data_IF_301169451148
#
_entry.id   IF_301169451148
#
_cell.length_a   1.000
_cell.length_b   1.000
_cell.length_c   1.000
_cell.angle_alpha   90.00
_cell.angle_beta   90.00
_cell.angle_gamma   90.00
#
_symmetry.space_group_name_H-M   'P 1'
#
loop_
_entity.id
_entity.type
_entity.pdbx_description
1 polymer ?
#
# COMPACT_ATOMS: atom_id res chain seq x y z
N UNK A 1 2.75 19.73 -4.46
CA UNK A 1 2.82 19.80 -5.59
C UNK A 1 3.05 21.00 -6.05
N UNK A 2 2.63 21.96 -5.85
CA UNK A 2 2.72 23.34 -6.58
C UNK A 2 4.50 23.90 -6.31
N UNK A 3 5.49 22.75 -5.87
CA UNK A 3 6.95 23.13 -5.80
C UNK A 3 7.69 22.44 -6.59
N UNK A 4 7.14 21.85 -6.93
CA UNK A 4 7.74 20.36 -8.18
C UNK A 4 7.33 20.89 -9.66
N UNK A 5 8.75 20.71 -10.83
CA UNK A 5 8.43 21.07 -12.11
C UNK A 5 7.97 19.57 -13.01
N UNK A 6 8.52 18.53 -12.28
CA UNK A 6 7.77 17.46 -12.59
C UNK A 6 7.75 16.54 -11.66
N UNK A 7 6.47 15.50 -11.61
CA UNK A 7 6.03 14.48 -10.76
C UNK A 7 6.31 13.24 -11.22
N UNK A 8 6.66 12.28 -10.40
CA UNK A 8 6.45 10.63 -10.85
C UNK A 8 5.08 10.14 -10.81
N UNK A 9 4.86 9.08 -11.83
CA UNK A 9 3.28 8.66 -11.96
C UNK A 9 3.28 8.10 -10.21
N UNK A 10 4.26 7.68 -9.81
CA UNK A 10 3.85 7.14 -8.41
C UNK A 10 2.61 8.56 -7.32
N UNK A 11 4.21 9.97 -7.58
CA UNK A 11 3.68 10.60 -6.83
C UNK A 11 2.14 11.81 -7.19
N UNK A 12 2.04 11.04 -8.71
CA UNK A 12 0.73 11.77 -9.58
C UNK A 12 -0.29 11.37 -8.82
N UNK A 13 -0.59 9.84 -8.77
CA UNK A 13 -1.36 8.93 -8.20
C UNK A 13 -1.58 8.86 -6.97
N UNK A 14 -0.47 8.74 -5.91
CA UNK A 14 -0.52 9.69 -4.30
C UNK A 14 -1.57 10.58 -4.09
N UNK A 15 -0.94 11.87 -4.99
CA UNK A 15 -1.61 13.37 -5.03
C UNK A 15 -0.66 13.82 -3.79
N UNK A 16 0.43 13.54 -3.66
CA UNK A 16 1.55 13.71 -2.57
C UNK A 16 2.95 13.38 -3.71
N UNK A 17 3.83 13.79 -2.86
CA UNK A 17 5.99 13.46 -2.83
C UNK A 17 6.35 13.70 -1.60
N UNK A 18 7.07 12.62 -0.96
CA UNK A 18 8.12 12.43 0.18
C UNK A 18 9.57 12.32 0.21
N UNK A 19 10.29 12.57 -1.86
CA UNK A 19 11.56 13.10 -1.72
C UNK A 19 11.23 13.93 -3.18
N UNK A 20 12.04 14.82 -3.33
CA UNK A 20 12.42 15.64 -4.01
C UNK A 20 13.54 15.78 -4.92
N UNK A 21 14.28 15.86 -6.22
CA UNK A 21 15.40 15.56 -6.34
C UNK A 21 15.83 16.48 -7.64
N UNK A 22 16.40 16.99 -8.15
CA UNK A 22 16.95 17.46 -9.32
C UNK A 22 17.34 16.61 -10.38
N UNK A 23 16.35 16.51 -11.59
CA UNK A 23 16.70 15.51 -12.74
C UNK A 23 17.87 15.86 -13.55
N UNK A 24 18.17 15.57 -15.03
CA UNK A 24 19.44 15.52 -15.24
C UNK A 24 19.17 17.08 -16.08
N UNK A 25 17.76 17.43 -16.02
CA UNK A 25 17.34 18.87 -17.09
C UNK A 25 17.57 19.87 -16.00
N UNK A 26 18.00 19.63 -14.92
CA UNK A 26 17.51 20.78 -13.70
C UNK A 26 16.15 20.74 -12.92
N UNK A 27 15.51 19.94 -13.32
CA UNK A 27 13.83 20.57 -13.13
C UNK A 27 13.97 19.95 -11.68
N UNK A 28 12.81 20.31 -10.62
CA UNK A 28 12.51 19.56 -9.49
C UNK A 28 11.37 18.89 -9.80
N UNK A 29 12.10 17.53 -9.81
CA UNK A 29 10.84 16.42 -9.54
C UNK A 29 10.66 15.70 -8.24
N UNK A 30 9.44 15.25 -7.92
CA UNK A 30 8.46 15.17 -6.90
C UNK A 30 8.52 13.59 -6.93
N UNK A 31 8.96 12.76 -5.94
CA UNK A 31 8.56 11.42 -6.05
C UNK A 31 8.10 10.96 -4.52
N UNK A 32 7.34 9.57 -4.71
CA UNK A 32 7.13 8.59 -3.65
C UNK A 32 8.43 7.49 -3.17
N UNK A 33 9.20 7.74 -2.30
CA UNK A 33 10.44 6.81 -2.36
C UNK A 33 10.12 5.59 -1.49
N UNK A 34 8.98 6.23 -0.16
CA UNK A 34 8.64 4.98 0.77
C UNK A 34 8.01 4.01 0.54
N UNK A 35 6.78 4.04 -0.27
CA UNK A 35 5.77 2.94 -0.91
C UNK A 35 6.97 2.42 -1.81
N UNK A 36 7.87 3.09 -2.50
CA UNK A 36 8.87 1.78 -3.37
C UNK A 36 9.05 0.80 -2.07
N UNK A 37 10.25 1.13 -1.59
CA UNK A 37 10.85 0.59 0.11
C UNK A 37 9.53 -0.24 0.37
N UNK A 38 8.78 0.02 0.71
CA UNK A 38 7.35 -0.94 0.79
C UNK A 38 7.35 -2.14 -0.03
N UNK A 39 6.83 -2.17 -1.15
CA UNK A 39 7.05 -2.56 -2.44
C UNK A 39 8.24 -3.44 -2.65
N UNK A 40 9.69 -3.65 -2.73
CA UNK A 40 10.98 -3.57 -2.43
C UNK A 40 10.93 -4.94 -1.13
N UNK A 41 10.55 -4.09 0.10
CA UNK A 41 10.56 -5.28 1.17
C UNK A 41 9.66 -6.70 1.01
N UNK A 42 8.26 -6.16 0.22
CA UNK A 42 7.38 -7.05 -0.41
C UNK A 42 7.83 -8.43 -1.48
N UNK A 43 8.68 -7.83 -2.39
CA UNK A 43 9.65 -8.72 -3.18
C UNK A 43 10.64 -9.68 -1.90
N UNK A 44 11.39 -8.90 -1.80
CA UNK A 44 12.32 -10.08 -1.03
C UNK A 44 12.08 -11.02 -0.09
N UNK A 45 10.62 -11.03 0.45
CA UNK A 45 10.20 -11.88 1.23
C UNK A 45 9.27 -12.62 -0.07
N UNK A 46 9.63 -12.57 -0.69
CA UNK A 46 9.37 -13.32 -2.00
C UNK A 46 7.57 -13.01 -2.61
N UNK A 47 6.85 -11.87 -2.70
CA UNK A 47 5.62 -11.76 -3.47
C UNK A 47 6.07 -11.64 -4.43
N UNK A 48 5.20 -12.13 -5.39
CA UNK A 48 5.28 -11.92 -7.16
C UNK A 48 4.06 -11.28 -7.32
N UNK A 49 4.49 -9.52 -7.67
CA UNK A 49 3.33 -8.92 -7.88
C UNK A 49 2.39 -8.65 -9.08
N UNK A 50 3.18 -9.43 -10.11
CA UNK A 50 2.72 -9.37 -11.55
C UNK A 50 1.66 -10.34 -11.88
N UNK A 51 0.04 -9.91 -11.95
CA UNK A 51 -0.81 -10.32 -11.68
C UNK A 51 -1.75 -10.69 -10.31
N UNK A 52 -1.10 -10.81 -9.38
CA UNK A 52 -1.41 -10.80 -8.24
C UNK A 52 -2.62 -9.83 -8.46
N UNK A 53 -3.58 -10.34 -6.51
CA UNK A 53 -4.35 -9.16 -6.43
C UNK A 53 -4.10 -8.76 -4.76
N UNK A 54 -3.97 -7.52 -4.68
CA UNK A 54 -4.17 -6.92 -3.05
C UNK A 54 -5.17 -6.32 -3.12
N UNK A 55 -5.19 -6.06 -1.64
CA UNK A 55 -6.10 -5.15 -0.79
C UNK A 55 -5.63 -4.29 -0.19
N UNK A 56 -5.74 -3.04 -0.16
CA UNK A 56 -5.17 -1.82 0.45
C UNK A 56 -6.28 -1.08 1.33
N UNK A 57 -6.05 -1.37 2.82
CA UNK A 57 -6.74 -0.30 3.86
C UNK A 57 -6.49 0.57 4.08
N UNK A 58 -6.96 1.77 3.87
CA UNK A 58 -6.27 3.20 4.08
C UNK A 58 -6.05 3.91 3.03
N UNK A 59 -6.89 4.77 2.50
CA UNK A 59 -6.35 5.64 1.06
C UNK A 59 -6.15 6.97 1.88
N UNK A 60 -5.14 7.20 3.15
CA UNK A 60 -4.14 8.20 3.08
C UNK A 60 -3.44 8.91 2.51
N UNK A 61 -2.25 9.39 3.13
CA UNK A 61 -0.91 9.38 2.08
C UNK A 61 -0.28 8.23 1.32
N UNK A 62 0.18 7.51 2.62
CA UNK A 62 0.82 6.33 2.47
C UNK A 62 -0.09 4.95 1.66
N UNK A 63 -1.42 5.31 2.14
CA UNK A 63 -2.17 4.11 1.54
C UNK A 63 -2.36 4.16 0.13
N UNK A 64 -2.03 5.58 -0.87
CA UNK A 64 -2.46 6.07 -1.64
C UNK A 64 -0.73 5.61 -2.52
N UNK A 65 0.29 6.25 -1.75
CA UNK A 65 1.23 5.70 -2.51
C UNK A 65 1.54 4.02 -2.41
N UNK A 66 1.02 3.45 -1.56
CA UNK A 66 1.51 1.77 -1.58
C UNK A 66 0.57 1.25 -2.52
N UNK A 67 -0.47 1.83 -2.77
CA UNK A 67 -1.21 1.89 -4.11
C UNK A 67 -0.87 1.77 -5.49
N UNK A 68 -0.01 2.67 -5.53
CA UNK A 68 0.41 3.22 -6.86
C UNK A 68 1.75 2.73 -7.08
N UNK A 69 2.52 2.39 -6.20
CA UNK A 69 3.55 1.10 -6.26
C UNK A 69 3.31 0.03 -6.44
N UNK A 70 2.21 -1.04 -5.93
CA UNK A 70 1.48 -1.94 -6.36
C UNK A 70 1.19 -1.83 -7.99
N UNK A 71 -0.04 -0.70 -8.59
CA UNK A 71 0.08 -0.91 -9.61
C UNK A 71 0.78 -0.77 -10.62
N UNK A 72 2.12 0.20 -10.13
CA UNK A 72 3.23 -0.08 -11.10
C UNK A 72 4.12 -1.56 -10.80
N UNK A 73 4.30 -2.08 -10.40
CA UNK A 73 4.36 -3.70 -9.88
C UNK A 73 3.41 -4.32 -10.92
N UNK A 74 2.61 -4.43 -11.20
CA UNK A 74 2.27 -5.32 -11.94
C UNK A 74 0.82 -5.80 -11.43
N UNK A 75 0.11 -5.58 -10.32
CA UNK A 75 -0.53 -6.64 -9.59
C UNK A 75 -1.85 -6.00 -10.66
N UNK A 76 -2.61 -7.30 -10.93
CA UNK A 76 -4.10 -7.20 -11.67
C UNK A 76 -5.07 -6.68 -11.43
N UNK A 77 -5.06 -6.97 -9.63
CA UNK A 77 -6.20 -6.55 -9.29
C UNK A 77 -6.14 -5.54 -7.93
N UNK A 78 -6.55 -4.46 -7.26
CA UNK A 78 -6.11 -4.09 -6.60
C UNK A 78 -8.06 -3.41 -5.72
N UNK A 79 -8.10 -3.77 -4.54
CA UNK A 79 -9.18 -4.02 -3.68
C UNK A 79 -8.68 -2.43 -2.80
N UNK A 80 -9.43 -1.62 -2.49
CA UNK A 80 -9.26 -0.22 -1.75
C UNK A 80 -10.62 0.27 -0.64
N UNK A 81 -9.84 0.71 0.46
CA UNK A 81 -10.73 0.48 1.45
C UNK A 81 -10.06 1.54 2.23
N UNK A 82 -11.42 2.62 2.65
CA UNK A 82 -11.12 3.46 3.55
C UNK A 82 -12.73 3.93 4.13
N UNK A 83 -12.47 4.49 5.51
CA UNK A 83 -14.18 4.57 6.03
C UNK A 83 -14.69 6.07 5.63
N UNK A 84 -13.57 6.69 4.77
CA UNK A 84 -13.96 7.82 4.07
C UNK A 84 -14.28 7.55 2.40
N UNK A 85 -14.95 6.84 1.78
CA UNK A 85 -15.55 6.51 0.77
C UNK A 85 -15.47 7.02 -0.60
N UNK A 86 -15.23 8.72 -0.19
CA UNK A 86 -14.69 8.95 -1.49
C UNK A 86 -13.21 9.63 -1.54
N UNK A 87 -12.01 9.07 -0.36
CA UNK A 87 -10.93 8.98 -0.44
C UNK A 87 -10.67 8.04 -1.16
N UNK A 88 -10.96 6.45 -0.96
CA UNK A 88 -10.91 5.66 -2.07
C UNK A 88 -10.89 5.13 -3.54
N UNK A 89 -12.61 6.25 -3.37
CA UNK A 89 -12.88 6.24 -4.73
C UNK A 89 -12.55 7.06 -5.87
N UNK A 90 -11.87 8.60 -5.01
CA UNK A 90 -10.69 9.65 -5.92
C UNK A 90 -9.32 8.56 -6.17
N UNK A 91 -8.99 8.07 -4.98
CA UNK A 91 -7.57 7.19 -5.13
C UNK A 91 -7.95 6.05 -6.85
N UNK A 92 -8.93 5.12 -7.14
CA UNK A 92 -9.27 4.62 -7.71
C UNK A 92 -9.75 5.03 -8.92
N UNK A 93 -10.15 6.43 -9.18
CA UNK A 93 -10.31 6.90 -10.10
C UNK A 93 -8.75 7.67 -11.24
N UNK A 94 -7.72 8.10 -10.27
CA UNK A 94 -6.35 8.23 -10.35
C UNK A 94 -5.91 7.18 -10.92
N UNK A 95 -6.29 5.90 -10.24
CA UNK A 95 -5.24 4.66 -10.88
C UNK A 95 -5.38 4.59 -12.26
N UNK A 96 -6.88 4.73 -12.14
CA UNK A 96 -7.28 3.77 -13.58
C UNK A 96 -6.70 4.84 -14.54
N UNK A 97 -6.52 5.95 -14.37
CA UNK A 97 -6.32 6.96 -15.13
C UNK A 97 -4.43 6.81 -16.00
N UNK A 98 -4.00 6.10 -14.90
CA UNK A 98 -2.71 5.59 -15.31
C UNK A 98 -2.53 4.31 -15.87
N UNK A 99 -3.44 3.55 -15.14
CA UNK A 99 -3.32 1.60 -15.31
C UNK A 99 -4.17 1.14 -15.99
N UNK A 100 -4.65 1.19 -17.21
CA UNK A 100 -5.76 1.14 -18.15
C UNK A 100 -6.14 -0.63 -18.05
N UNK A 101 -5.14 -1.15 -17.49
CA UNK A 101 -5.68 -2.73 -17.22
C UNK A 101 -5.69 -2.64 -16.22
N UNK A 102 -5.78 -2.21 -15.01
CA UNK A 102 -6.05 -2.37 -13.42
C UNK A 102 -7.04 -2.78 -13.44
N UNK A 103 -7.66 -3.78 -12.61
CA UNK A 103 -9.08 -3.73 -11.85
C UNK A 103 -9.24 -3.05 -10.75
N UNK A 104 -9.85 -2.52 -10.03
CA UNK A 104 -10.08 -2.07 -8.86
C UNK A 104 -11.35 -1.56 -8.48
N UNK A 105 -11.46 -2.40 -7.21
CA UNK A 105 -12.70 -2.31 -6.45
C UNK A 105 -12.45 -1.74 -4.88
N UNK A 106 -13.40 -0.93 -4.39
CA UNK A 106 -14.11 0.07 -3.43
C UNK A 106 -14.47 -0.54 -2.57
N UNK A 107 -14.63 0.59 -1.66
CA UNK A 107 -15.87 0.02 -0.30
C UNK A 107 -15.93 -1.35 0.37
N UNK A 108 -14.97 -2.33 0.10
CA UNK A 108 -14.73 -3.57 0.96
C UNK A 108 -13.28 -3.79 1.49
N UNK A 109 -13.11 -3.93 2.78
CA UNK A 109 -11.86 -4.54 3.47
C UNK A 109 -12.11 -6.08 4.01
N UNK A 110 -12.58 -6.70 2.99
CA UNK A 110 -12.81 -8.16 3.32
C UNK A 110 -11.41 -8.42 2.56
N UNK A 111 -10.71 -9.10 3.11
CA UNK A 111 -9.18 -9.80 2.64
C UNK A 111 -9.55 -11.08 1.98
N UNK A 112 -10.46 -11.29 1.84
CA UNK A 112 -10.89 -13.24 0.98
C UNK A 112 -10.20 -12.80 -0.23
N UNK A 113 -9.62 -13.68 -0.66
CA UNK A 113 -8.92 -13.87 -2.27
C UNK A 113 -7.85 -13.05 -2.95
N UNK A 114 -7.04 -11.94 -1.66
CA UNK A 114 -6.15 -11.76 -1.96
C UNK A 114 -4.79 -12.07 -1.74
N UNK A 115 -3.76 -11.97 -2.66
CA UNK A 115 -2.58 -12.46 -2.43
C UNK A 115 -1.58 -11.71 -1.48
N UNK A 116 -1.73 -10.57 -1.76
CA UNK A 116 -1.69 -9.96 -0.61
C UNK A 116 -2.69 -8.45 0.08
N UNK A 117 -2.30 -8.33 1.26
CA UNK A 117 -3.16 -7.45 2.44
C UNK A 117 -2.43 -6.08 2.96
N UNK A 118 -2.47 -4.90 2.91
CA UNK A 118 -1.80 -3.85 3.18
C UNK A 118 -2.65 -3.28 4.34
N UNK A 119 -2.04 -2.74 5.46
CA UNK A 119 -2.70 -2.31 6.58
C UNK A 119 -2.47 -0.48 6.76
N UNK A 120 -2.89 0.26 5.66
CA UNK A 120 -1.99 2.06 5.46
C UNK A 120 -3.09 2.79 6.49
N UNK A 121 -3.73 2.54 7.82
CA UNK A 121 -4.47 2.97 8.48
C UNK A 121 -3.67 3.17 9.72
N UNK A 122 -3.93 3.99 10.65
CA UNK A 122 -2.86 3.95 12.06
C UNK A 122 -3.93 2.88 12.96
N UNK A 123 -4.69 1.93 12.53
CA UNK A 123 -5.73 0.78 13.61
C UNK A 123 -4.29 -0.20 13.74
N UNK A 124 -4.77 -0.10 15.09
CA UNK A 124 -3.36 -1.22 15.66
C UNK A 124 -2.03 -0.90 16.14
N UNK A 125 -2.22 0.75 15.82
CA UNK A 125 -1.17 1.89 16.71
C UNK A 125 -1.07 1.62 18.20
N UNK A 126 -2.23 1.59 18.69
CA UNK A 126 -2.65 1.50 20.41
C UNK A 126 -2.94 -0.03 20.99
N UNK A 127 -2.71 -0.18 21.88
CA UNK A 127 -3.05 -1.33 22.56
C UNK A 127 -4.81 -1.50 22.91
N UNK A 128 -5.23 -2.18 22.04
CA UNK A 128 -6.97 -2.27 22.33
C UNK A 128 -8.07 -1.88 21.10
N UNK A 129 -6.98 -1.17 20.20
CA UNK A 129 -7.58 -0.78 18.82
C UNK A 129 -7.99 -2.46 18.06
N UNK A 130 -9.43 -1.93 17.58
CA UNK A 130 -10.04 -2.82 16.57
C UNK A 130 -9.25 -3.07 15.28
N UNK A 131 -9.23 -4.23 15.07
CA UNK A 131 -8.70 -4.79 13.69
C UNK A 131 -8.33 -4.07 12.60
N UNK A 132 -7.75 -3.95 11.59
CA UNK A 132 -7.96 -3.05 10.29
C UNK A 132 -8.85 -3.69 10.02
N UNK A 133 -8.92 -4.99 9.66
CA UNK A 133 -9.79 -6.05 8.91
C UNK A 133 -9.89 -7.64 9.40
N UNK A 134 -10.72 -8.44 8.74
CA UNK A 134 -11.03 -9.69 9.44
C UNK A 134 -9.41 -11.02 8.85
N UNK A 135 -8.78 -10.56 10.53
CA UNK A 135 -7.52 -12.05 9.55
C UNK A 135 -7.89 -13.30 9.46
N UNK A 136 -9.01 -13.82 10.22
CA UNK A 136 -9.28 -15.03 9.82
C UNK A 136 -9.85 -15.30 8.52
N UNK A 137 -10.21 -14.65 7.66
CA UNK A 137 -10.40 -14.54 5.81
C UNK A 137 -9.40 -14.17 5.23
N UNK A 138 -8.10 -14.03 5.54
CA UNK A 138 -6.60 -13.93 5.17
C UNK A 138 -6.47 -15.41 4.63
N UNK A 139 -5.69 -15.30 3.11
CA UNK A 139 -5.54 -16.44 2.67
C UNK A 139 -4.21 -17.15 3.01
N UNK A 140 -4.58 -18.69 3.38
CA UNK A 140 -3.29 -18.94 4.38
C UNK A 140 -2.01 -18.41 3.30
N UNK A 141 -0.51 -18.44 3.77
CA UNK A 141 0.53 -17.94 2.54
C UNK A 141 -0.02 -16.59 1.87
N UNK A 142 -0.80 -15.90 2.15
CA UNK A 142 -0.83 -14.89 1.73
C UNK A 142 0.09 -13.39 2.36
N UNK A 143 0.41 -12.33 1.60
CA UNK A 143 1.77 -11.28 2.36
C UNK A 143 0.76 -10.39 3.13
N UNK A 144 1.03 -10.27 4.26
CA UNK A 144 0.24 -9.13 5.07
C UNK A 144 1.12 -8.40 5.68
N UNK A 145 1.24 -6.92 5.37
CA UNK A 145 2.05 -6.00 5.76
C UNK A 145 1.00 -4.62 6.19
N UNK A 146 1.92 -3.61 6.99
CA UNK A 146 1.39 -2.45 7.60
C UNK A 146 2.78 -1.49 7.83
N UNK A 147 2.14 -0.20 7.75
CA UNK A 147 2.74 1.23 8.27
C UNK A 147 2.71 1.33 9.80
N UNK A 148 2.44 0.89 10.70
CA UNK A 148 2.17 0.94 11.77
C UNK A 148 3.77 1.37 12.52
N UNK A 149 4.52 2.29 12.54
CA UNK A 149 5.70 2.33 13.62
C UNK A 149 5.29 2.16 14.98
N UNK A 150 4.23 2.51 15.82
CA UNK A 150 4.58 2.48 17.50
C UNK A 150 5.14 1.22 18.04
N UNK A 151 4.49 0.17 17.25
CA UNK A 151 4.61 -1.13 17.61
C UNK A 151 5.32 -1.80 16.36
N UNK A 152 6.09 -2.78 16.99
CA UNK A 152 7.17 -3.39 15.64
C UNK A 152 5.45 -4.50 15.39
N UNK A 153 5.67 -5.27 16.21
CA UNK A 153 4.77 -6.50 15.54
C UNK A 153 3.15 -6.27 16.51
N UNK A 154 2.70 -5.80 15.61
CA UNK A 154 1.12 -5.27 15.96
C UNK A 154 0.14 -6.75 16.40
N UNK A 155 -0.87 -6.65 17.02
CA UNK A 155 -1.78 -7.75 17.39
C UNK A 155 -2.24 -8.02 15.67
N UNK A 156 -2.45 -7.30 14.88
CA UNK A 156 -3.32 -7.95 13.48
C UNK A 156 -1.90 -8.43 12.73
N UNK A 157 -0.46 -7.86 12.81
CA UNK A 157 0.50 -8.71 11.92
C UNK A 157 0.60 -10.18 12.88
N UNK A 158 1.17 -10.19 14.06
CA UNK A 158 0.97 -11.20 15.16
C UNK A 158 -0.30 -12.33 14.27
N UNK A 159 -1.61 -12.49 14.64
CA UNK A 159 -2.64 -12.91 13.78
C UNK A 159 -2.54 -13.77 12.56
N UNK A 160 -1.96 -12.54 11.93
CA UNK A 160 -1.44 -13.71 10.36
C UNK A 160 -0.64 -14.19 10.58
N UNK A 161 0.77 -13.78 10.98
CA UNK A 161 1.69 -14.78 11.46
C UNK A 161 1.34 -16.36 11.70
N UNK A 162 0.35 -15.90 12.62
CA UNK A 162 0.09 -17.73 13.04
C UNK A 162 -0.78 -18.50 12.30
N UNK A 163 -1.61 -17.66 11.14
CA UNK A 163 -1.77 -18.53 9.98
C UNK A 163 -0.94 -18.66 8.88
N UNK A 164 0.19 -18.52 8.99
CA UNK A 164 1.40 -19.09 8.03
C UNK A 164 1.41 -17.75 6.96
N UNK A 165 1.03 -16.80 7.17
CA UNK A 165 1.17 -15.39 6.39
C UNK A 165 2.43 -15.08 6.51
N UNK A 166 3.56 -14.57 5.22
CA UNK A 166 4.97 -13.60 5.19
C UNK A 166 4.19 -12.05 5.47
N UNK A 167 5.07 -11.71 6.68
CA UNK A 167 4.56 -10.77 7.14
C UNK A 167 5.81 -9.58 7.27
N UNK A 168 4.89 -8.43 7.08
CA UNK A 168 6.16 -7.37 6.93
C UNK A 168 6.23 -6.00 7.93
N UNK A 169 6.69 -5.57 8.60
CA UNK A 169 6.72 -4.81 9.89
C UNK A 169 7.12 -3.21 9.11
N UNK A 170 6.55 -2.01 9.45
CA UNK A 170 6.91 -0.66 9.29
C UNK A 170 8.26 -0.22 8.84
N UNK A 171 8.98 -0.89 10.39
CA UNK A 171 10.20 -0.79 10.10
C UNK A 171 11.42 -1.44 8.77
N UNK A 172 10.76 -2.39 8.39
CA UNK A 172 11.48 -3.29 7.28
C UNK A 172 11.86 -2.47 5.82
N UNK A 173 10.75 -1.03 5.96
CA UNK A 173 11.31 -0.17 4.68
C UNK A 173 12.48 0.32 5.05
N UNK A 174 13.07 0.22 5.93
CA UNK A 174 14.10 1.22 6.47
C UNK A 174 15.68 0.70 5.94
N UNK A 175 15.68 -0.42 4.98
CA UNK A 175 16.61 -1.50 4.88
C UNK A 175 16.39 -2.00 3.76
N UNK A 176 15.65 -0.70 3.00
CA UNK A 176 15.54 -0.56 1.05
C UNK A 176 15.82 0.10 0.66
#
# INVERSE_FOLDING_TARGET
MGLTDVVSPTASVAGACNAVSLNDQGQLQGDMLDSERFVRGMLRKGVTLKGAKALVVGSGGMGCAIAASLAAGGVAELGLFDVNTASSEGLAARLLTHYLTLKVNTGSNDPAGFDAVVNATPMGMNGGDAMPMNTSRVGRGAFVGEVVMKIEMTAFLQAAKARGCAVQVCTDMLFE
#
